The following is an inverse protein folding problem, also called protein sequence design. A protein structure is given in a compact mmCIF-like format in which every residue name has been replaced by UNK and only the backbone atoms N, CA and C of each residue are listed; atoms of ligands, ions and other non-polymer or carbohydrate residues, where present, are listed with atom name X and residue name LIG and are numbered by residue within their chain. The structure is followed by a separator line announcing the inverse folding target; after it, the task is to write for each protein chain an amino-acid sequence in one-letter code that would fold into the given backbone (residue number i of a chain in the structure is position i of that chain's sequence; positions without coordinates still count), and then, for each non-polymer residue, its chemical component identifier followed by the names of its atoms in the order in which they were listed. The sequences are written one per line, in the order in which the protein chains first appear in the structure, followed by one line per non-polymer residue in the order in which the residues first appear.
data_IF_909114400198
#
_entry.id   IF_909114400198
#
_cell.length_a   1.000
_cell.length_b   1.000
_cell.length_c   1.000
_cell.angle_alpha   90.00
_cell.angle_beta   90.00
_cell.angle_gamma   90.00
#
_symmetry.space_group_name_H-M   'P 1'
#
loop_
_entity.id
_entity.type
_entity.pdbx_description
1 polymer ?
#
# COMPACT_ATOMS: atom_id res chain seq x y z
N UNK A 1 -8.39 3.30 -9.23
CA UNK A 1 -7.40 3.66 -8.72
C UNK A 1 -6.37 2.91 -7.95
N UNK A 2 -5.34 4.05 -7.99
CA UNK A 2 -4.32 3.79 -7.11
C UNK A 2 -3.92 4.83 -6.17
N UNK A 3 -4.19 4.98 -5.01
CA UNK A 3 -3.45 5.76 -4.01
C UNK A 3 -2.64 5.89 -3.52
N UNK A 4 -1.61 6.28 -3.71
CA UNK A 4 -0.20 6.27 -3.02
C UNK A 4 -0.12 7.28 -1.74
N UNK A 5 -0.62 8.61 -2.13
CA UNK A 5 -1.46 9.48 -0.89
C UNK A 5 -2.12 10.37 -1.41
N UNK A 6 -3.09 9.87 -1.55
CA UNK A 6 -4.25 10.55 -1.94
C UNK A 6 -5.27 11.83 -0.77
N UNK A 7 -4.81 12.65 -0.96
CA UNK A 7 -5.42 13.94 -0.03
C UNK A 7 -5.21 15.05 -1.34
N UNK A 8 -5.70 16.73 -0.88
CA UNK A 8 -5.79 17.44 -1.71
C UNK A 8 -4.31 18.31 -0.84
N UNK A 9 -3.23 17.72 -2.41
CA UNK A 9 -2.08 18.65 -2.92
C UNK A 9 -1.90 19.53 -3.93
N UNK A 10 -0.83 19.97 -3.25
CA UNK A 10 -0.93 21.24 -4.32
C UNK A 10 0.18 21.36 -4.99
N UNK A 11 0.35 21.34 -6.96
CA UNK A 11 1.16 21.66 -7.34
C UNK A 11 1.97 23.15 -7.42
N UNK A 12 1.12 24.39 -7.03
CA UNK A 12 1.07 25.66 -7.28
C UNK A 12 2.13 26.52 -7.15
N UNK A 13 2.67 25.86 -5.54
CA UNK A 13 3.54 26.94 -4.95
C UNK A 13 5.20 25.92 -4.29
N UNK A 14 4.73 24.73 -4.96
CA UNK A 14 6.01 23.81 -4.74
C UNK A 14 5.39 22.71 -5.27
N UNK A 15 6.21 21.35 -5.59
CA UNK A 15 6.12 20.02 -5.75
C UNK A 15 6.19 19.50 -7.48
N UNK A 16 6.79 19.03 -7.99
CA UNK A 16 6.74 19.07 -9.30
C UNK A 16 5.98 16.99 -9.36
N UNK A 17 5.43 16.93 -10.45
CA UNK A 17 5.24 15.42 -10.80
C UNK A 17 5.55 14.55 -12.13
N UNK A 18 6.85 13.54 -12.15
CA UNK A 18 7.58 12.90 -12.95
C UNK A 18 6.94 11.53 -13.21
N UNK A 19 7.15 11.28 -14.27
CA UNK A 19 7.63 9.17 -14.75
C UNK A 19 8.20 9.28 -16.03
N UNK A 20 9.22 7.96 -15.33
CA UNK A 20 9.74 6.89 -15.72
C UNK A 20 9.45 5.63 -16.67
N UNK A 21 9.92 5.45 -17.67
CA UNK A 21 9.98 3.60 -17.86
C UNK A 21 11.54 3.54 -17.93
N UNK A 22 11.51 2.68 -16.97
CA UNK A 22 12.80 2.09 -17.34
C UNK A 22 13.16 0.67 -17.92
N UNK A 23 13.46 0.69 -19.16
CA UNK A 23 12.90 -0.14 -19.99
C UNK A 23 13.92 -1.50 -20.12
N UNK A 24 15.34 -0.87 -18.67
CA UNK A 24 16.62 -1.94 -18.64
C UNK A 24 15.89 -3.22 -16.86
N UNK A 25 15.41 -2.22 -16.32
CA UNK A 25 14.61 -3.05 -14.95
C UNK A 25 13.19 -3.23 -15.51
N UNK A 26 12.01 -3.21 -16.08
CA UNK A 26 11.08 -3.34 -17.09
C UNK A 26 10.23 -3.19 -15.84
N UNK A 27 10.18 -1.71 -15.33
CA UNK A 27 9.18 -0.93 -14.71
C UNK A 27 8.69 0.16 -14.79
N UNK A 28 7.76 0.82 -14.31
CA UNK A 28 7.07 2.21 -14.62
C UNK A 28 7.17 3.04 -13.54
N UNK A 29 7.37 4.27 -13.23
CA UNK A 29 7.52 5.19 -11.95
C UNK A 29 7.05 6.09 -12.14
N UNK A 30 5.87 6.81 -11.02
CA UNK A 30 5.33 8.02 -11.06
C UNK A 30 5.78 8.39 -9.67
N UNK A 31 6.75 9.62 -9.75
CA UNK A 31 7.35 10.47 -8.16
C UNK A 31 6.22 11.66 -7.94
N UNK A 32 6.25 11.83 -7.38
CA UNK A 32 5.35 13.11 -7.05
C UNK A 32 6.61 13.87 -5.56
N UNK A 33 7.17 14.72 -6.50
CA UNK A 33 8.36 15.26 -5.26
C UNK A 33 8.01 16.91 -4.84
N UNK A 34 8.30 16.38 -3.43
CA UNK A 34 8.21 18.11 -2.39
C UNK A 34 6.39 18.51 -2.49
N UNK A 35 5.83 17.66 -3.04
CA UNK A 35 4.33 17.91 -2.64
C UNK A 35 4.01 18.59 -1.77
N UNK A 36 3.17 19.80 -1.37
CA UNK A 36 2.32 19.96 -1.12
C UNK A 36 0.90 19.64 -0.07
N UNK A 37 1.05 19.65 1.24
CA UNK A 37 -0.49 19.28 1.21
C UNK A 37 -1.53 20.57 1.22
N UNK A 38 -2.62 20.84 1.09
CA UNK A 38 -3.17 22.34 0.86
C UNK A 38 -3.24 22.48 2.35
N UNK A 39 -3.45 23.70 2.72
CA UNK A 39 -3.36 24.24 4.22
C UNK A 39 -2.41 24.47 4.96
N UNK A 40 -1.62 23.62 4.43
CA UNK A 40 -0.36 22.69 6.12
C UNK A 40 0.48 23.31 6.30
N UNK A 41 1.08 23.29 4.65
CA UNK A 41 2.72 23.15 4.07
C UNK A 41 3.07 21.98 4.75
N UNK A 42 3.23 20.38 4.88
CA UNK A 42 3.54 19.74 4.72
C UNK A 42 4.14 19.07 3.73
N UNK A 43 5.66 18.69 3.38
CA UNK A 43 5.98 18.36 2.43
C UNK A 43 6.14 16.74 2.19
N UNK A 44 5.34 16.01 1.10
CA UNK A 44 5.20 14.85 0.60
C UNK A 44 6.17 14.74 -0.26
N UNK A 45 6.63 13.27 0.24
CA UNK A 45 7.43 12.70 -1.48
C UNK A 45 7.80 11.34 -1.40
N UNK A 46 7.03 10.81 -2.59
CA UNK A 46 6.73 9.52 -3.26
C UNK A 46 6.45 8.87 -4.12
N UNK A 47 6.57 7.47 -4.51
CA UNK A 47 6.60 7.38 -5.58
C UNK A 47 5.73 5.96 -5.74
N UNK A 48 4.80 5.76 -6.63
CA UNK A 48 4.74 4.13 -7.12
C UNK A 48 5.07 3.75 -8.12
N UNK A 49 5.80 2.53 -8.23
CA UNK A 49 6.38 0.98 -9.20
C UNK A 49 5.65 0.52 -10.00
N UNK A 50 5.18 0.59 -11.00
CA UNK A 50 4.74 -0.72 -11.57
C UNK A 50 5.33 -1.49 -11.82
N UNK A 51 5.34 -2.63 -12.10
CA UNK A 51 6.41 -3.95 -12.58
C UNK A 51 5.74 -4.37 -13.45
N UNK A 52 6.01 -4.65 -14.63
CA UNK A 52 6.04 -5.69 -15.61
C UNK A 52 6.59 -6.88 -15.93
N UNK A 53 6.07 -7.52 -14.44
CA UNK A 53 6.05 -8.75 -14.45
C UNK A 53 4.79 -9.80 -14.75
N UNK A 54 4.24 -9.59 -15.28
CA UNK A 54 2.60 -9.37 -15.39
C UNK A 54 2.85 -11.13 -16.78
N UNK A 55 3.76 -11.89 -16.41
CA UNK A 55 4.45 -13.50 -17.54
C UNK A 55 3.67 -14.30 -16.03
N UNK A 56 3.23 -13.86 -15.12
CA UNK A 56 2.57 -14.73 -14.20
C UNK A 56 1.31 -15.19 -14.48
N UNK A 57 1.36 -16.57 -14.93
CA UNK A 57 -0.14 -16.91 -15.62
C UNK A 57 -1.40 -17.07 -15.07
N UNK A 58 -0.93 -16.61 -13.72
CA UNK A 58 -2.46 -15.95 -12.69
C UNK A 58 -2.29 -15.45 -11.73
N UNK A 59 -2.21 -14.03 -11.99
CA UNK A 59 -1.54 -12.45 -11.34
C UNK A 59 -1.47 -11.45 -12.21
N UNK A 60 -2.01 -10.23 -11.52
CA UNK A 60 -2.32 -8.91 -11.73
C UNK A 60 -0.84 -8.49 -11.74
N UNK A 61 -0.74 -6.90 -12.00
CA UNK A 61 0.96 -6.53 -11.70
C UNK A 61 1.25 -6.11 -10.23
N UNK A 62 2.73 -6.33 -10.02
CA UNK A 62 3.10 -5.92 -8.67
C UNK A 62 3.11 -4.41 -8.58
N UNK A 63 2.67 -4.03 -7.42
CA UNK A 63 3.02 -2.46 -7.27
C UNK A 63 3.77 -2.66 -5.96
N UNK A 64 4.59 -1.37 -6.26
CA UNK A 64 5.37 -1.01 -4.90
C UNK A 64 5.04 0.54 -4.49
N UNK A 65 4.85 1.14 -3.75
CA UNK A 65 4.91 2.35 -3.52
C UNK A 65 6.10 3.08 -2.50
N UNK A 66 6.80 3.38 -2.19
CA UNK A 66 7.47 4.03 -1.41
C UNK A 66 7.59 5.65 -1.15
N UNK A 67 7.54 5.99 -0.02
CA UNK A 67 7.92 7.07 0.86
C UNK A 67 9.33 7.85 1.13
N UNK A 68 9.59 8.60 0.42
CA UNK A 68 10.80 9.22 0.93
C UNK A 68 10.65 10.58 1.74
N UNK A 69 9.68 11.13 1.95
CA UNK A 69 9.37 12.05 2.88
C UNK A 69 7.19 11.64 3.02
N UNK A 70 6.81 11.41 4.77
CA UNK A 70 5.92 10.93 4.51
C UNK A 70 5.43 12.10 5.89
N UNK A 71 5.19 13.37 5.88
CA UNK A 71 4.56 13.84 7.21
C UNK A 71 3.12 13.69 7.75
N UNK A 72 1.89 13.45 6.62
CA UNK A 72 0.77 13.26 6.38
C UNK A 72 0.01 13.91 7.66
N UNK A 73 -0.18 15.26 7.49
CA UNK A 73 -0.17 15.94 8.63
C UNK A 73 -2.02 16.52 8.13
N UNK A 74 -2.56 16.14 9.34
CA UNK A 74 -4.24 16.61 9.77
C UNK A 74 -4.35 18.35 8.64
N UNK A 75 -5.10 18.25 7.39
CA UNK A 75 -5.62 19.55 7.04
C UNK A 75 -6.53 20.06 7.47
N UNK A 76 -7.35 19.46 8.31
CA UNK A 76 -8.59 20.37 8.74
C UNK A 76 -8.51 20.25 10.21
N UNK A 77 -7.68 20.80 10.77
CA UNK A 77 -8.06 21.14 12.45
C UNK A 77 -9.13 21.87 12.87
N UNK A 78 -9.29 22.75 12.15
CA UNK A 78 -10.35 23.71 11.82
C UNK A 78 -11.56 24.21 11.44
N UNK A 79 -11.98 23.15 10.13
CA UNK A 79 -13.14 23.02 9.24
C UNK A 79 -14.22 21.83 9.78
N UNK A 80 -15.35 22.01 10.11
CA UNK A 80 -16.30 21.67 10.50
C UNK A 80 -17.38 21.64 9.47
N UNK A 81 -18.11 20.61 9.00
CA UNK A 81 -17.80 19.66 8.77
C UNK A 81 -16.61 19.23 8.09
N UNK A 82 -15.59 18.00 8.15
CA UNK A 82 -14.99 17.95 7.13
C UNK A 82 -15.28 17.94 5.69
N UNK A 83 -14.68 18.36 5.06
CA UNK A 83 -15.19 18.12 3.26
C UNK A 83 -14.58 16.79 2.96
N UNK A 84 -13.17 16.38 3.48
CA UNK A 84 -12.67 15.26 3.44
C UNK A 84 -12.23 14.57 4.09
N UNK A 85 -11.18 13.32 3.90
CA UNK A 85 -10.43 12.95 5.06
C UNK A 85 -9.27 13.86 5.42
N UNK A 86 -9.06 13.54 6.80
CA UNK A 86 -7.81 14.56 7.37
C UNK A 86 -6.73 14.12 7.16
N UNK A 87 -6.42 12.78 6.54
CA UNK A 87 -5.24 12.71 6.35
C UNK A 87 -5.67 11.88 5.15
N UNK A 88 -4.05 11.11 4.17
CA UNK A 88 -4.59 10.59 3.18
C UNK A 88 -5.18 9.27 3.62
N UNK A 89 -5.86 8.57 2.32
CA UNK A 89 -5.79 7.41 1.30
C UNK A 89 -4.91 6.92 1.07
N UNK A 90 -4.16 5.81 1.39
CA UNK A 90 -3.53 4.71 0.95
C UNK A 90 -4.13 3.52 0.41
N UNK A 91 -3.85 3.27 -1.08
CA UNK A 91 -4.43 1.81 -1.25
C UNK A 91 -5.23 1.70 -2.51
N UNK A 92 -5.38 0.43 -3.08
CA UNK A 92 -5.94 0.44 -4.37
C UNK A 92 -7.52 -0.16 -4.64
N UNK A 93 -8.48 0.02 -5.72
CA UNK A 93 -9.56 0.06 -6.16
C UNK A 93 -9.80 -0.48 -7.63
N UNK A 94 -10.27 -0.95 -7.85
CA UNK A 94 -10.82 -1.26 -9.07
C UNK A 94 -11.79 -0.51 -9.77
N UNK A 95 -11.93 -0.27 -10.96
CA UNK A 95 -12.88 0.63 -11.88
C UNK A 95 -14.26 0.82 -11.50
N UNK A 96 -14.36 0.25 -10.55
CA UNK A 96 -16.23 0.26 -10.17
C UNK A 96 -16.39 0.65 -9.14
N UNK A 97 -14.88 0.72 -8.28
CA UNK A 97 -15.24 0.98 -7.09
C UNK A 97 -15.50 0.31 -6.02
N UNK A 98 -15.87 -1.58 -6.55
CA UNK A 98 -16.87 -2.19 -5.81
C UNK A 98 -16.00 -3.35 -4.81
N UNK A 99 -14.79 -3.17 -5.81
CA UNK A 99 -13.49 -3.89 -4.57
C UNK A 99 -12.50 -2.97 -4.33
N UNK A 100 -11.27 -3.23 -3.61
CA UNK A 100 -10.27 -2.76 -3.16
C UNK A 100 -9.51 -3.22 -2.10
N UNK A 101 -8.58 -2.57 -1.62
CA UNK A 101 -7.65 -3.08 -0.51
C UNK A 101 -7.08 -2.05 -0.04
N UNK A 102 -7.35 -1.53 1.05
CA UNK A 102 -7.01 -0.11 2.08
C UNK A 102 -6.16 -0.12 3.30
N UNK A 103 -5.08 0.43 2.81
CA UNK A 103 -3.80 0.26 3.90
C UNK A 103 -3.92 1.18 5.04
N UNK A 104 -4.57 2.41 4.20
CA UNK A 104 -4.45 3.34 5.62
C UNK A 104 -5.92 4.25 5.04
N UNK A 105 -6.75 4.90 6.18
CA UNK A 105 -7.60 6.12 5.40
C UNK A 105 -7.50 6.70 6.63
N UNK A 106 -7.69 8.10 6.88
CA UNK A 106 -8.06 8.84 7.74
C UNK A 106 -6.73 8.83 8.83
N UNK A 107 -5.68 8.19 9.19
CA UNK A 107 -4.70 7.70 9.98
C UNK A 107 -4.78 6.63 10.30
N UNK A 108 -5.85 5.93 10.05
CA UNK A 108 -6.36 5.03 10.69
C UNK A 108 -5.52 3.81 9.82
N UNK A 109 -4.93 2.34 10.81
CA UNK A 109 -4.49 1.38 9.92
C UNK A 109 -4.76 0.04 10.78
N UNK A 110 -5.25 -0.77 9.37
CA UNK A 110 -5.07 -2.37 9.71
C UNK A 110 -4.18 -2.47 10.99
N UNK A 111 -4.46 -3.63 12.32
CA UNK A 111 -3.78 -4.14 12.95
C UNK A 111 -2.94 -4.74 12.70
N UNK A 112 -2.50 -5.06 11.27
CA UNK A 112 -1.40 -5.96 10.87
C UNK A 112 -0.32 -5.00 10.10
N UNK A 113 -0.89 -3.53 9.69
CA UNK A 113 -0.19 -2.64 9.22
C UNK A 113 1.00 -1.75 9.84
N UNK A 114 1.93 -1.18 9.66
CA UNK A 114 3.06 -0.31 10.41
C UNK A 114 2.42 0.84 10.04
N UNK A 115 2.44 1.62 10.91
CA UNK A 115 2.37 3.26 10.53
C UNK A 115 3.34 3.09 9.53
N UNK A 116 3.12 4.55 8.28
CA UNK A 116 4.43 5.14 7.73
C UNK A 116 4.73 6.42 7.68
N UNK A 117 5.95 5.92 7.85
CA UNK A 117 7.21 7.03 8.41
C UNK A 117 8.00 7.40 7.05
N UNK A 118 8.73 8.19 6.96
CA UNK A 118 10.04 8.25 6.27
C UNK A 118 10.68 7.22 5.93
N UNK A 119 11.54 6.91 4.71
CA UNK A 119 12.02 6.07 4.11
C UNK A 119 11.22 4.04 4.10
N UNK A 120 9.88 4.56 4.02
CA UNK A 120 9.12 3.31 4.23
C UNK A 120 8.58 2.54 2.68
N UNK A 121 8.01 1.46 3.23
CA UNK A 121 7.87 0.58 1.54
C UNK A 121 6.64 0.20 1.62
N UNK A 122 5.50 0.14 0.60
CA UNK A 122 4.58 -1.14 0.54
C UNK A 122 4.33 -1.85 -0.71
N UNK A 123 3.86 -2.98 -0.39
CA UNK A 123 4.14 -4.01 -1.71
C UNK A 123 2.88 -4.26 -1.81
N UNK A 124 2.65 -4.33 -3.38
CA UNK A 124 0.97 -4.78 -3.19
C UNK A 124 0.86 -5.55 -4.18
N UNK A 125 0.28 -7.34 -4.20
CA UNK A 125 0.51 -8.10 -5.48
C UNK A 125 -0.75 -8.54 -5.16
N UNK A 126 -0.97 -9.23 -6.33
CA UNK A 126 -2.08 -10.78 -6.15
C UNK A 126 -1.31 -11.77 -5.60
N UNK A 127 -1.65 -12.49 -4.76
CA UNK A 127 -1.28 -13.97 -3.99
C UNK A 127 -1.80 -14.73 -5.83
N UNK A 128 -0.58 -15.69 -5.98
CA UNK A 128 -0.81 -16.74 -6.93
C UNK A 128 -2.38 -17.05 -6.97
N UNK A 129 -3.05 -17.10 -7.83
CA UNK A 129 -4.05 -17.68 -8.02
C UNK A 129 -4.75 -19.19 -8.23
N UNK A 130 -3.41 -19.96 -7.43
CA UNK A 130 -3.49 -20.86 -6.80
C UNK A 130 -4.28 -21.17 -5.60
N UNK A 131 -5.62 -21.85 -5.88
CA UNK A 131 -5.84 -22.48 -3.89
C UNK A 131 -4.37 -23.01 -3.46
N UNK A 132 -3.92 -22.13 -2.95
CA UNK A 132 -2.65 -22.36 -1.69
C UNK A 132 -3.79 -23.57 -0.65
N UNK A 133 -3.26 -24.58 -0.80
CA UNK A 133 -3.72 -25.73 0.54
C UNK A 133 -3.72 -24.69 2.10
N UNK A 134 -5.05 -24.53 2.38
CA UNK A 134 -5.39 -23.72 3.44
C UNK A 134 -4.30 -24.37 5.00
N UNK A 135 -3.93 -23.88 5.25
CA UNK A 135 -2.80 -24.39 6.90
C UNK A 135 -4.31 -24.75 7.79
N UNK A 136 -3.29 -24.94 8.76
CA UNK A 136 -4.62 -25.29 10.29
C UNK A 136 -3.53 -25.32 11.32
N UNK A 137 -3.60 -24.52 12.16
CA UNK A 137 -3.31 -24.52 13.45
C UNK A 137 -3.55 -25.66 14.73
N UNK A 138 -2.90 -26.92 14.52
CA UNK A 138 -2.88 -27.76 15.86
C UNK A 138 -1.89 -27.08 16.88
N UNK A 139 -2.11 -27.72 17.62
CA UNK A 139 -1.38 -27.50 19.14
C UNK A 139 -1.67 -28.39 20.52
N UNK A 140 -0.63 -28.92 20.98
CA UNK A 140 -0.61 -29.48 22.22
C UNK A 140 0.48 -29.27 22.97
N UNK A 141 0.47 -29.15 24.58
CA UNK A 141 -1.44 -29.37 25.34
C UNK A 141 -1.87 -28.11 24.92
N UNK A 142 -3.13 -27.97 24.76
CA UNK A 142 -4.24 -26.89 24.72
C UNK A 142 -4.00 -26.08 25.64
N UNK A 143 -3.64 -26.43 27.20
CA UNK A 143 -3.04 -25.10 28.04
C UNK A 143 -2.18 -26.00 28.77
N UNK A 144 -1.45 -24.85 29.44
CA UNK A 144 -0.11 -25.39 30.49
C UNK A 144 -0.02 -24.45 31.58
N UNK A 145 -0.51 -25.20 32.62
CA UNK A 145 -0.33 -24.16 33.94
C UNK A 145 0.90 -24.42 34.88
N UNK A 146 0.94 -23.45 35.26
CA UNK A 146 2.21 -23.32 36.13
C UNK A 146 1.88 -22.40 37.10
N UNK A 147 2.18 -23.84 38.31
CA UNK A 147 2.40 -22.50 39.77
C UNK A 147 3.79 -22.55 40.39
N UNK A 148 4.18 -21.56 40.26
CA UNK A 148 5.78 -21.49 40.53
C UNK A 148 6.23 -20.16 42.38
N UNK A 149 6.61 -20.50 43.18
CA UNK A 149 7.64 -19.77 43.89
C UNK A 149 8.06 -18.71 43.23
N UNK A 150 8.56 -17.75 44.28
CA UNK A 150 9.53 -16.91 43.96
C UNK A 150 11.29 -17.48 43.77
N UNK A 151 11.88 -17.20 42.58
CA UNK A 151 13.11 -17.50 42.36
C UNK A 151 12.50 -19.17 41.74
N UNK A 152 11.82 -19.88 41.49
CA UNK A 152 12.16 -21.27 40.87
C UNK A 152 11.33 -20.79 39.42
N UNK A 153 11.93 -22.05 38.24
CA UNK A 153 11.26 -21.93 37.11
C UNK A 153 10.63 -23.40 36.83
N UNK A 154 10.08 -23.30 35.47
CA UNK A 154 9.60 -24.99 34.97
C UNK A 154 9.63 -25.20 33.99
N UNK A 155 9.81 -25.63 33.12
CA UNK A 155 9.61 -26.10 32.02
C UNK A 155 8.64 -26.84 31.03
N UNK A 156 8.00 -26.46 30.57
CA UNK A 156 7.34 -27.45 29.63
C UNK A 156 7.36 -27.44 28.02
N UNK A 157 6.53 -28.54 27.27
CA UNK A 157 6.84 -28.45 25.44
C UNK A 157 5.19 -27.92 24.91
N UNK A 158 5.52 -27.09 24.51
CA UNK A 158 4.48 -26.94 23.73
C UNK A 158 4.73 -27.72 22.31
N UNK A 159 3.81 -28.41 21.38
CA UNK A 159 4.36 -28.97 20.19
C UNK A 159 3.18 -28.14 19.13
N UNK A 160 3.53 -27.35 17.91
CA UNK A 160 2.89 -26.94 17.14
C UNK A 160 2.96 -27.44 15.76
N UNK A 161 1.79 -27.73 15.02
CA UNK A 161 2.35 -28.69 13.65
C UNK A 161 0.80 -27.79 12.71
N UNK A 162 1.00 -28.26 11.64
CA UNK A 162 0.39 -27.56 10.59
C UNK A 162 -0.84 -29.10 10.39
N UNK A 163 -1.71 -29.13 10.38
CA UNK A 163 -3.16 -29.92 10.32
C UNK A 163 -3.67 -30.00 9.28
N UNK A 164 -3.95 -28.59 8.84
CA UNK A 164 -4.20 -28.19 7.33
C UNK A 164 -3.67 -29.65 6.03
N UNK A 165 -4.21 -28.73 4.90
CA UNK A 165 -4.00 -29.17 3.82
C UNK A 165 -2.45 -29.83 3.35
N UNK A 166 -2.66 -30.71 2.34
CA UNK A 166 -1.31 -31.36 2.25
C UNK A 166 -0.22 -30.18 0.99
N UNK A 167 0.72 -29.42 1.65
CA UNK A 167 1.43 -28.83 1.09
C UNK A 167 1.17 -27.30 1.47
N UNK A 168 0.50 -27.45 2.32
CA UNK A 168 -0.07 -25.66 3.35
C UNK A 168 1.44 -25.66 4.10
N UNK A 169 1.63 -23.98 3.88
CA UNK A 169 2.55 -23.09 4.86
C UNK A 169 2.08 -22.60 5.94
N UNK A 170 2.16 -23.52 6.96
CA UNK A 170 1.74 -22.79 8.33
C UNK A 170 2.71 -21.90 8.87
N UNK A 171 2.39 -19.94 8.83
CA UNK A 171 2.60 -18.86 10.16
C UNK A 171 2.37 -18.87 11.17
N UNK A 172 3.10 -18.82 11.86
CA UNK A 172 2.84 -18.62 13.71
C UNK A 172 3.63 -18.10 14.62
N UNK A 173 2.99 -17.00 15.24
CA UNK A 173 4.03 -16.48 16.49
C UNK A 173 3.06 -16.80 17.56
N UNK A 174 4.28 -16.73 18.74
CA UNK A 174 3.80 -17.03 19.92
C UNK A 174 4.09 -15.73 21.13
N UNK A 175 2.75 -15.14 21.15
CA UNK A 175 3.16 -13.98 22.08
C UNK A 175 2.96 -13.77 23.83
N UNK A 176 3.40 -13.36 24.40
CA UNK A 176 3.15 -13.19 25.82
C UNK A 176 2.46 -12.24 26.53
N UNK A 177 1.06 -12.65 26.79
CA UNK A 177 -0.09 -11.51 27.71
C UNK A 177 0.83 -10.49 28.53
N UNK A 178 0.89 -9.34 28.25
CA UNK A 178 1.46 -8.27 28.92
C UNK A 178 2.61 -7.65 28.13
N UNK A 179 2.88 -8.03 27.15
CA UNK A 179 3.83 -6.97 26.28
C UNK A 179 3.33 -7.08 24.84
N UNK A 180 3.22 -6.18 24.12
CA UNK A 180 2.29 -5.48 23.14
C UNK A 180 2.32 -6.79 22.07
N UNK A 181 1.55 -7.13 21.26
CA UNK A 181 1.29 -7.90 19.98
C UNK A 181 2.23 -8.13 19.06
N UNK A 182 2.89 -8.73 18.44
CA UNK A 182 3.46 -8.65 17.53
C UNK A 182 2.61 -8.44 16.74
N UNK A 183 2.72 -7.60 15.55
CA UNK A 183 2.53 -6.81 14.58
C UNK A 183 2.53 -7.83 13.50
N UNK A 184 1.67 -8.57 13.05
CA UNK A 184 2.40 -9.10 11.47
C UNK A 184 1.78 -8.22 10.31
N UNK A 185 2.72 -7.61 9.73
CA UNK A 185 2.85 -6.93 8.76
C UNK A 185 2.39 -7.45 7.24
N UNK A 186 1.40 -7.36 6.72
CA UNK A 186 0.47 -7.91 5.96
C UNK A 186 -0.96 -7.82 6.05
N UNK A 187 -1.66 -7.57 4.63
CA UNK A 187 -3.26 -7.26 4.81
C UNK A 187 -3.71 -8.20 3.80
N UNK A 188 -5.02 -8.12 3.55
CA UNK A 188 -5.62 -8.99 2.27
C UNK A 188 -5.82 -10.30 2.42
N UNK A 189 -6.66 -11.06 1.62
CA UNK A 189 -6.81 -10.51 0.86
C UNK A 189 -8.10 -9.89 0.31
N UNK A 190 -8.58 -9.23 -0.89
CA UNK A 190 -9.55 -8.68 -0.89
C UNK A 190 -10.08 -9.79 -1.95
N UNK A 191 -11.36 -9.14 -2.16
CA UNK A 191 -12.48 -10.51 -2.97
C UNK A 191 -11.69 -10.88 -4.30
N UNK A 192 -10.87 -10.11 -4.85
CA UNK A 192 -9.79 -10.21 -6.09
C UNK A 192 -8.89 -10.96 -5.95
N UNK A 193 -7.45 -10.95 -4.82
CA UNK A 193 -6.88 -11.92 -4.54
C UNK A 193 -5.60 -11.14 -4.19
N UNK A 194 -5.86 -9.53 -3.57
CA UNK A 194 -5.00 -8.49 -3.67
C UNK A 194 -4.05 -9.09 -2.03
N UNK A 195 -3.05 -8.48 -2.12
CA UNK A 195 -2.52 -8.56 -0.87
C UNK A 195 -1.37 -7.62 -0.61
N UNK A 196 -1.41 -6.71 0.70
CA UNK A 196 -0.41 -5.85 0.77
C UNK A 196 0.66 -6.43 1.91
N UNK A 197 2.11 -6.11 1.63
CA UNK A 197 3.24 -5.88 2.70
C UNK A 197 3.70 -4.93 2.88
N UNK A 198 4.53 -4.75 4.01
CA UNK A 198 5.53 -3.57 4.65
C UNK A 198 7.05 -3.85 4.72
N UNK A 199 7.46 -2.77 4.58
CA UNK A 199 8.75 -2.63 4.83
C UNK A 199 9.34 -3.26 6.53
N UNK A 200 8.38 -3.33 7.17
CA UNK A 200 8.49 -3.56 8.42
C UNK A 200 9.23 -5.22 8.65
N UNK A 201 8.34 -5.93 7.74
CA UNK A 201 8.48 -7.21 7.99
C UNK A 201 8.92 -8.50 7.01
N UNK A 202 9.42 -7.20 5.73
CA UNK A 202 10.43 -8.22 4.86
C UNK A 202 11.37 -7.42 4.03
N UNK A 203 12.33 -7.99 4.28
CA UNK A 203 13.85 -7.46 4.13
C UNK A 203 13.89 -7.45 2.45
N UNK A 204 13.11 -8.08 1.48
CA UNK A 204 12.92 -8.28 0.38
C UNK A 204 11.91 -6.96 -0.18
N UNK A 205 11.12 -6.20 0.49
CA UNK A 205 10.59 -4.95 0.49
C UNK A 205 10.98 -3.59 1.42
N UNK A 206 12.72 -3.64 0.75
CA UNK A 206 13.36 -2.84 1.46
C UNK A 206 12.90 -1.72 0.85
N UNK A 207 12.84 0.04 1.55
CA UNK A 207 13.02 0.87 1.22
C UNK A 207 14.00 1.12 -0.23
N UNK A 208 13.85 0.91 -1.11
CA UNK A 208 15.04 1.38 -2.14
C UNK A 208 14.66 2.53 -2.98
N UNK A 209 14.76 3.61 -2.79
CA UNK A 209 14.29 4.53 -3.44
C UNK A 209 14.67 4.76 -5.41
N UNK A 210 14.09 5.12 -6.10
CA UNK A 210 14.51 5.72 -7.71
C UNK A 210 14.61 6.59 -7.93
N UNK A 211 15.54 7.92 -7.75
CA UNK A 211 15.75 9.29 -8.23
C UNK A 211 15.31 8.99 -9.76
N UNK A 212 14.37 9.80 -10.27
CA UNK A 212 13.52 10.37 -11.70
C UNK A 212 13.58 11.26 -12.12
N UNK A 213 13.79 12.61 -10.80
CA UNK A 213 13.78 13.75 -10.78
C UNK A 213 14.88 14.31 -12.59
N UNK A 214 16.00 13.70 -12.57
CA UNK A 214 16.70 14.14 -13.65
C UNK A 214 16.44 13.61 -14.92
N UNK A 215 15.55 12.56 -14.87
CA UNK A 215 15.72 11.36 -16.06
C UNK A 215 14.11 11.55 -16.53
N UNK A 216 13.16 11.66 -15.54
CA UNK A 216 12.09 11.06 -15.83
C UNK A 216 11.32 12.73 -16.73
N UNK A 217 9.97 12.11 -16.95
CA UNK A 217 9.29 13.53 -17.91
C UNK A 217 8.33 13.90 -16.49
N UNK A 218 8.74 15.73 -16.40
CA UNK A 218 7.58 16.27 -15.42
C UNK A 218 6.44 15.88 -16.36
N UNK A 219 5.30 16.08 -15.92
CA UNK A 219 4.13 16.53 -15.75
C UNK A 219 3.83 17.75 -15.54
N UNK A 220 2.90 18.24 -16.30
CA UNK A 220 2.25 19.89 -16.46
C UNK A 220 0.77 19.69 -16.25
N UNK A 221 0.23 20.29 -14.90
CA UNK A 221 -1.17 19.81 -14.85
C UNK A 221 -1.51 21.75 -14.81
N UNK A 222 -2.96 21.42 -15.84
CA UNK A 222 -3.35 22.15 -16.21
C UNK A 222 -4.02 23.76 -15.04
N UNK A 223 -3.87 22.79 -13.58
CA UNK A 223 -4.87 23.13 -12.60
C UNK A 223 -4.49 22.35 -11.53
N UNK A 224 -4.41 23.00 -10.48
CA UNK A 224 -4.25 22.46 -9.21
C UNK A 224 -4.76 21.12 -8.79
N UNK A 225 -5.84 20.69 -8.89
CA UNK A 225 -6.49 19.66 -8.72
C UNK A 225 -6.92 18.89 -10.12
N UNK A 226 -6.34 18.69 -11.52
CA UNK A 226 -6.86 18.17 -12.51
C UNK A 226 -5.91 18.00 -12.93
N UNK A 227 -5.76 15.95 -13.46
CA UNK A 227 -5.17 15.25 -13.78
C UNK A 227 -4.70 15.71 -15.23
N UNK A 228 -3.26 15.21 -15.18
CA UNK A 228 -2.81 15.54 -17.15
C UNK A 228 -3.57 14.54 -18.28
N UNK A 229 -2.63 14.37 -19.38
CA UNK A 229 -3.72 13.85 -20.21
C UNK A 229 -3.02 12.68 -19.62
N UNK A 230 -4.09 11.35 -20.75
CA UNK A 230 -3.35 9.99 -19.83
C UNK A 230 -1.77 9.61 -20.65
N UNK A 231 -0.80 9.09 -19.79
CA UNK A 231 0.32 8.94 -19.95
C UNK A 231 0.93 7.19 -20.41
N UNK A 232 1.50 6.79 -21.16
CA UNK A 232 2.30 5.65 -21.75
C UNK A 232 2.85 4.76 -20.23
N UNK A 233 2.14 3.65 -19.76
CA UNK A 233 3.20 2.99 -19.14
C UNK A 233 4.07 2.24 -19.76
N UNK A 234 4.37 1.98 -21.11
CA UNK A 234 5.29 1.48 -21.32
C UNK A 234 4.90 -0.35 -22.18
N UNK A 235 4.18 -0.67 -21.33
CA UNK A 235 3.69 -1.97 -21.06
C UNK A 235 2.38 -2.06 -20.64
N UNK A 236 1.38 -3.43 -21.04
CA UNK A 236 0.24 -3.80 -20.45
C UNK A 236 0.22 -3.91 -19.10
N UNK A 237 0.02 -2.90 -17.87
CA UNK A 237 -0.62 -3.16 -16.73
C UNK A 237 -1.57 -3.96 -16.57
N UNK A 238 -1.79 -5.09 -15.74
CA UNK A 238 -3.13 -5.84 -15.15
C UNK A 238 -3.17 -5.31 -14.00
N UNK A 239 -4.19 -4.77 -13.87
CA UNK A 239 -5.17 -4.54 -12.38
C UNK A 239 -6.60 -4.99 -12.37
N UNK A 240 -6.66 -5.70 -11.37
CA UNK A 240 -8.42 -6.51 -11.13
C UNK A 240 -8.89 -7.10 -12.80
N UNK A 241 -7.42 -7.71 -13.42
CA UNK A 241 -8.53 -8.25 -14.53
C UNK A 241 -8.12 -7.75 -15.52
N UNK A 242 -7.86 -5.82 -15.71
CA UNK A 242 -8.19 -5.69 -16.86
C UNK A 242 -6.15 -5.27 -17.17
N UNK A 243 -6.18 -5.10 -18.43
CA UNK A 243 -5.14 -4.91 -18.91
C UNK A 243 -4.82 -2.94 -19.20
N UNK A 244 -4.13 -2.64 -18.41
CA UNK A 244 -3.62 -0.97 -19.22
C UNK A 244 -2.28 -0.32 -19.92
N UNK A 245 -2.84 -0.04 -20.63
CA UNK A 245 -1.28 0.38 -21.32
C UNK A 245 -1.25 2.12 -21.02
N UNK A 246 -2.11 2.48 -20.52
CA UNK A 246 -1.91 3.99 -19.92
C UNK A 246 -2.46 4.48 -18.99
N UNK A 247 -2.38 5.45 -17.83
CA UNK A 247 -2.78 5.59 -16.57
C UNK A 247 -3.18 7.39 -16.82
N UNK A 248 -3.84 7.89 -16.00
CA UNK A 248 -4.21 9.21 -15.89
C UNK A 248 -3.34 9.57 -13.87
N UNK A 249 -2.60 10.20 -14.17
CA UNK A 249 -1.78 10.77 -13.01
C UNK A 249 -2.34 12.32 -12.78
N UNK A 250 -3.08 11.93 -11.13
CA UNK A 250 -3.27 12.99 -10.44
C UNK A 250 -2.35 13.74 -10.11
N UNK A 251 -2.24 15.40 -9.73
CA UNK A 251 -1.37 15.64 -8.71
C UNK A 251 -1.88 15.33 -6.94
N UNK A 252 -3.10 15.08 -7.03
CA UNK A 252 -3.40 14.43 -5.43
C UNK A 252 -2.84 13.52 -5.06
N UNK A 253 -1.78 13.14 -5.31
CA UNK A 253 -1.41 11.55 -5.33
C UNK A 253 -1.56 10.44 -5.13
N UNK A 254 -2.31 10.12 -6.40
CA UNK A 254 -3.29 8.83 -6.79
C UNK A 254 -2.98 8.55 -8.44
N UNK A 255 -3.39 7.66 -9.17
CA UNK A 255 -3.64 7.19 -10.66
C UNK A 255 -5.07 6.33 -10.49
N UNK A 256 -5.78 6.60 -11.76
CA UNK A 256 -6.41 6.62 -12.53
C UNK A 256 -5.94 5.52 -13.76
N UNK A 257 -7.24 4.66 -14.22
CA UNK A 257 -6.72 3.41 -15.18
C UNK A 257 -8.33 3.70 -16.12
N UNK A 258 -8.41 4.54 -17.17
CA UNK A 258 -9.42 4.56 -17.94
C UNK A 258 -10.02 5.48 -18.12
N UNK A 259 -10.84 6.55 -16.74
CA UNK A 259 -11.58 8.01 -16.95
C UNK A 259 -11.03 8.49 -15.91
N UNK A 260 -10.63 9.93 -16.30
CA UNK A 260 -10.68 11.30 -15.96
C UNK A 260 -11.22 11.47 -14.90
N UNK A 261 -10.56 11.28 -13.73
CA UNK A 261 -10.98 11.45 -12.38
C UNK A 261 -10.49 12.93 -11.48
N UNK A 262 -11.07 13.97 -11.13
CA UNK A 262 -10.30 14.98 -10.45
C UNK A 262 -10.40 15.47 -9.25
N UNK A 263 -11.01 14.01 -8.73
CA UNK A 263 -11.26 13.96 -7.08
C UNK A 263 -9.40 14.48 -6.00
N UNK A 264 -9.80 15.40 -5.25
CA UNK A 264 -8.95 15.92 -4.48
C UNK A 264 -9.58 15.73 -3.21
N UNK A 265 -10.69 15.04 -2.89
CA UNK A 265 -11.67 14.39 -1.53
C UNK A 265 -11.33 13.46 -1.37
N UNK A 266 -10.35 12.95 -0.63
CA UNK A 266 -10.12 11.80 -0.47
C UNK A 266 -11.35 11.11 0.55
N UNK A 267 -11.55 9.84 0.47
CA UNK A 267 -12.47 9.09 1.07
C UNK A 267 -11.70 7.18 1.58
N UNK A 268 -12.29 6.25 2.25
CA UNK A 268 -11.79 5.42 2.54
C UNK A 268 -12.11 3.97 0.77
N UNK A 269 -11.20 3.40 0.92
CA UNK A 269 -11.66 2.58 -0.33
C UNK A 269 -12.00 1.16 0.07
N UNK A 270 -12.41 0.22 -0.82
CA UNK A 270 -12.81 0.58 -2.38
C UNK A 270 -14.42 1.84 -1.65
N UNK A 271 -14.50 2.60 -2.62
CA UNK A 271 -15.17 4.01 -3.03
C UNK A 271 -16.01 3.64 -4.33
N UNK A 272 -17.47 3.96 -4.16
CA UNK A 272 -18.37 3.99 -5.40
C UNK A 272 -18.52 5.14 -6.05
N UNK A 273 -18.04 6.19 -5.21
CA UNK A 273 -17.69 7.59 -5.38
C UNK A 273 -17.89 8.14 -6.86
#
# INVERSE_FOLDING_TARGET
MLAAFWDDLETTSSGDVFTYFDSNNDYFIIEWSDMRTHSYNSIETFQIILFNDGSQPYGDGNIKIQYKVFNNTSSFINQYPPIHGSYATIGIENHLGDQGLQYSYDNQYPQAAMSLDDETALYITTGPAVSMPSPSLGYTPSNMDFSLNENQSETSSLSISNTGEEGSELTYSVSKSGISPFEVSGGGPDNFGYLWSDSDLEASIAYNWVDIEGMGNQLSFPQNDTADEPVEIGFDFPLYGMDYGQCTVNPNGWIGFGEDNTAYSNTSLPSTS
#
